data_IF_014825215360
#
_entry.id   IF_014825215360
#
_cell.length_a   1.000
_cell.length_b   1.000
_cell.length_c   1.000
_cell.angle_alpha   90.00
_cell.angle_beta   90.00
_cell.angle_gamma   90.00
#
_symmetry.space_group_name_H-M   'P 1'
#
loop_
_entity.id
_entity.type
_entity.pdbx_description
1 polymer ?
#
# COMPACT_ATOMS: atom_id res chain seq x y z
N UNK A 1 -21.52 7.77 21.24
CA UNK A 1 -20.68 7.37 22.42
C UNK A 1 -21.14 6.75 23.07
N UNK A 2 -22.40 6.15 23.57
CA UNK A 2 -22.85 5.74 24.68
C UNK A 2 -22.10 4.37 25.61
N UNK A 3 -21.31 5.32 26.45
CA UNK A 3 -21.10 4.86 27.50
C UNK A 3 -21.74 4.05 28.36
N UNK A 4 -21.89 2.72 28.39
CA UNK A 4 -22.71 1.64 29.37
C UNK A 4 -22.09 1.85 30.49
N UNK A 5 -23.11 2.66 31.20
CA UNK A 5 -22.99 2.74 32.66
C UNK A 5 -23.69 2.02 33.61
N UNK A 6 -24.40 0.89 32.89
CA UNK A 6 -24.98 -0.16 33.58
C UNK A 6 -24.13 -1.37 34.54
N UNK A 7 -22.77 -1.30 34.09
CA UNK A 7 -22.10 -2.06 34.73
C UNK A 7 -21.50 -1.13 36.07
N UNK A 8 -21.74 0.05 36.38
CA UNK A 8 -20.92 0.70 37.01
C UNK A 8 -21.51 0.14 38.63
N UNK A 9 -22.74 -0.31 39.14
CA UNK A 9 -23.46 0.02 40.53
C UNK A 9 -22.36 -1.51 41.27
N UNK A 10 -22.74 -2.53 40.33
CA UNK A 10 -22.30 -3.56 40.89
C UNK A 10 -20.51 -3.37 41.35
N UNK A 11 -19.92 -2.46 40.34
CA UNK A 11 -18.29 -2.49 40.48
C UNK A 11 -17.65 -1.36 41.28
N UNK A 12 -18.50 -0.63 41.86
CA UNK A 12 -18.41 0.05 42.48
C UNK A 12 -18.39 -1.05 44.39
N UNK A 13 -19.28 -2.02 44.01
CA UNK A 13 -19.69 -2.52 45.74
C UNK A 13 -18.55 -3.32 45.84
N UNK A 14 -17.95 -3.73 44.71
CA UNK A 14 -16.82 -4.54 44.96
C UNK A 14 -15.49 -4.11 44.85
N UNK A 15 -15.62 -2.66 44.95
CA UNK A 15 -14.03 -1.79 45.32
C UNK A 15 -13.80 -2.05 46.62
N UNK A 16 -12.79 -2.88 46.98
CA UNK A 16 -12.21 -2.51 48.63
C UNK A 16 -11.99 -1.21 48.71
N UNK A 17 -12.74 -0.85 50.03
CA UNK A 17 -13.00 0.12 50.90
C UNK A 17 -10.91 0.68 51.80
N UNK A 18 -10.50 1.22 51.58
CA UNK A 18 -9.43 1.12 52.25
C UNK A 18 -10.13 1.92 53.84
N UNK A 19 -9.81 1.22 55.05
CA UNK A 19 -10.16 1.44 56.46
C UNK A 19 -9.83 2.73 56.71
N UNK A 20 -9.01 3.34 56.31
CA UNK A 20 -8.34 4.08 56.92
C UNK A 20 -8.07 5.66 56.30
N UNK A 21 -9.32 5.73 55.74
CA UNK A 21 -9.79 6.76 54.85
C UNK A 21 -8.84 7.52 54.01
N UNK A 22 -8.03 7.23 53.64
CA UNK A 22 -7.31 7.86 52.31
C UNK A 22 -7.79 8.69 51.37
N UNK A 23 -7.41 9.47 50.34
CA UNK A 23 -7.70 10.28 49.48
C UNK A 23 -7.60 9.47 48.48
N UNK A 24 -8.69 9.96 47.46
CA UNK A 24 -9.19 9.26 46.28
C UNK A 24 -8.32 9.32 45.20
N UNK A 25 -7.81 8.09 44.79
CA UNK A 25 -7.38 8.65 43.58
C UNK A 25 -7.64 7.66 42.33
N UNK A 26 -7.36 8.26 40.99
CA UNK A 26 -7.21 7.55 39.99
C UNK A 26 -6.57 6.72 39.55
N UNK A 27 -7.30 5.20 39.40
CA UNK A 27 -5.77 4.19 39.05
C UNK A 27 -6.44 3.64 37.44
N UNK A 28 -5.37 3.35 37.11
CA UNK A 28 -5.61 2.59 35.84
C UNK A 28 -5.70 1.25 35.72
N UNK A 29 -6.80 0.50 35.55
CA UNK A 29 -7.15 -0.76 36.28
C UNK A 29 -5.73 -1.85 35.23
N UNK A 30 -5.96 -1.65 33.98
CA UNK A 30 -4.81 -2.27 32.88
C UNK A 30 -3.50 -1.85 33.20
N UNK A 31 -2.78 -1.38 33.75
CA UNK A 31 -1.67 -1.27 34.59
C UNK A 31 -1.12 -1.85 35.91
N UNK A 32 -0.49 -2.82 36.22
CA UNK A 32 0.22 -3.12 37.40
C UNK A 32 0.31 -2.17 38.48
N UNK A 33 1.07 -0.85 38.30
CA UNK A 33 1.51 0.13 38.78
C UNK A 33 -0.09 1.31 39.05
N UNK A 34 -1.17 0.78 38.43
CA UNK A 34 -2.09 1.89 38.52
C UNK A 34 -1.83 2.96 38.04
N UNK A 35 -0.91 3.54 37.08
CA UNK A 35 -0.78 4.67 36.59
C UNK A 35 -1.25 4.26 34.78
N UNK A 36 -1.80 5.49 34.11
CA UNK A 36 -1.87 5.26 32.84
C UNK A 36 -0.96 5.95 31.95
N UNK A 37 -0.53 5.04 30.85
CA UNK A 37 0.64 5.66 29.81
C UNK A 37 0.11 5.27 28.41
N UNK A 38 0.81 6.10 27.52
CA UNK A 38 0.03 5.71 26.23
C UNK A 38 0.22 4.46 25.39
N UNK A 39 1.31 3.62 26.20
CA UNK A 39 1.98 2.77 25.43
C UNK A 39 0.31 1.62 25.80
N UNK A 40 -0.05 1.45 27.79
CA UNK A 40 -1.32 1.04 28.05
C UNK A 40 -2.42 1.11 27.79
N UNK A 41 -2.79 2.64 27.40
CA UNK A 41 -3.61 2.74 26.35
C UNK A 41 -4.06 2.59 24.99
N UNK A 42 -2.40 2.02 24.47
CA UNK A 42 -2.34 1.64 22.94
C UNK A 42 -2.94 0.08 23.02
N UNK A 43 -2.31 -0.41 23.91
CA UNK A 43 -2.14 -1.74 24.28
C UNK A 43 -3.97 -2.51 24.21
N UNK A 44 -4.78 -1.64 25.51
CA UNK A 44 -5.85 -1.58 25.62
C UNK A 44 -7.03 -1.48 24.38
N UNK A 45 -6.83 -0.56 23.62
CA UNK A 45 -7.14 0.33 22.32
C UNK A 45 -7.07 -0.61 21.43
N UNK A 46 -6.02 -1.70 21.26
CA UNK A 46 -5.31 -2.79 20.24
C UNK A 46 -6.22 -4.38 20.40
N UNK A 47 -6.54 -4.32 22.04
CA UNK A 47 -7.15 -5.28 22.66
C UNK A 47 -8.64 -5.26 22.34
N UNK A 48 -9.16 -4.23 22.58
CA UNK A 48 -10.84 -4.05 22.10
C UNK A 48 -11.02 -4.10 20.62
N UNK A 49 -10.05 -3.45 19.87
CA UNK A 49 -10.24 -3.70 18.63
C UNK A 49 -10.25 -5.30 18.04
N UNK A 50 -9.47 -5.83 18.47
CA UNK A 50 -9.37 -7.36 18.53
C UNK A 50 -10.61 -8.11 19.05
N UNK A 51 -11.08 -7.66 20.10
CA UNK A 51 -12.11 -8.54 20.38
C UNK A 51 -13.29 -8.23 19.97
N UNK A 52 -13.28 -7.00 19.28
CA UNK A 52 -14.55 -6.52 18.16
C UNK A 52 -14.53 -7.76 17.03
N UNK A 53 -13.21 -7.88 16.54
CA UNK A 53 -13.06 -8.87 15.20
C UNK A 53 -12.79 -10.55 15.63
N UNK A 54 -12.89 -11.07 17.26
CA UNK A 54 -12.87 -11.92 17.63
C UNK A 54 -14.40 -12.82 17.37
N UNK A 55 -15.53 -12.06 17.39
CA UNK A 55 -16.54 -12.82 16.96
C UNK A 55 -16.36 -13.75 15.96
N UNK A 56 -15.41 -14.08 15.28
CA UNK A 56 -14.82 -14.86 14.09
C UNK A 56 -14.19 -15.62 14.19
N UNK A 57 -14.61 -17.18 14.43
CA UNK A 57 -13.68 -18.17 14.61
C UNK A 57 -11.74 -18.41 14.59
N UNK A 58 -11.51 -18.89 15.39
CA UNK A 58 -10.28 -19.29 15.94
C UNK A 58 -9.30 -19.86 14.55
N UNK A 59 -10.60 -20.03 13.56
CA UNK A 59 -9.36 -20.64 12.45
C UNK A 59 -9.09 -18.95 11.70
N UNK A 60 -9.61 -17.88 11.81
CA UNK A 60 -9.87 -16.67 11.03
C UNK A 60 -8.63 -15.75 11.57
N UNK A 61 -8.47 -16.07 12.59
CA UNK A 61 -7.10 -15.48 13.14
C UNK A 61 -5.78 -16.31 13.02
N UNK A 62 -5.72 -17.02 12.83
CA UNK A 62 -4.63 -18.47 12.29
C UNK A 62 -3.86 -17.47 11.00
N UNK A 63 -5.24 -17.81 9.81
CA UNK A 63 -4.99 -17.21 8.58
C UNK A 63 -4.85 -15.65 8.25
N UNK A 64 -5.61 -14.95 9.15
CA UNK A 64 -4.90 -14.02 9.50
C UNK A 64 -3.61 -13.47 9.53
N UNK A 65 -2.66 -14.16 10.25
CA UNK A 65 -1.34 -14.30 10.56
C UNK A 65 -0.90 -14.79 9.36
N UNK A 66 -1.05 -16.03 9.22
CA UNK A 66 -0.29 -16.41 8.21
C UNK A 66 -0.21 -15.35 6.43
N UNK A 67 -1.35 -14.99 5.98
CA UNK A 67 -1.23 -13.58 5.48
C UNK A 67 -0.37 -13.03 5.27
N UNK A 68 -0.53 -11.91 6.93
CA UNK A 68 0.73 -11.62 7.18
C UNK A 68 1.99 -11.65 6.88
N UNK A 69 1.89 -12.52 7.35
CA UNK A 69 3.89 -13.30 7.00
C UNK A 69 3.97 -13.63 5.55
N UNK A 70 2.82 -13.37 4.59
CA UNK A 70 3.28 -13.66 3.54
C UNK A 70 3.60 -12.63 2.54
N UNK A 71 2.34 -11.78 2.99
CA UNK A 71 2.12 -10.28 2.42
C UNK A 71 3.89 -9.54 2.54
N UNK A 72 4.08 -9.95 4.11
CA UNK A 72 5.51 -9.14 4.43
C UNK A 72 6.83 -9.47 3.42
N UNK A 73 6.57 -10.93 3.10
CA UNK A 73 7.47 -11.20 2.62
C UNK A 73 7.40 -11.78 1.32
N UNK A 74 6.31 -11.31 0.77
CA UNK A 74 6.33 -10.75 -0.79
C UNK A 74 7.26 -10.40 -1.60
N UNK A 75 7.90 -10.66 -2.62
CA UNK A 75 8.99 -10.53 -3.39
C UNK A 75 8.71 -9.64 -4.52
N UNK A 76 8.43 -7.82 -3.61
CA UNK A 76 8.02 -7.15 -4.15
C UNK A 76 8.19 -5.76 -3.40
N UNK A 77 8.49 -4.44 -4.23
CA UNK A 77 9.12 -3.36 -3.63
C UNK A 77 8.07 -3.27 -2.47
N UNK A 78 8.53 -2.04 -1.23
CA UNK A 78 8.02 -1.86 0.20
C UNK A 78 7.00 -1.38 0.16
N UNK A 79 6.91 -0.27 -0.81
CA UNK A 79 5.55 0.66 -1.56
C UNK A 79 4.54 -0.66 -1.48
N UNK A 80 4.14 -1.29 -1.69
CA UNK A 80 3.56 -2.27 -2.60
C UNK A 80 3.03 -3.11 -1.21
N UNK A 81 4.19 -3.83 -0.13
CA UNK A 81 3.39 -4.22 0.81
C UNK A 81 2.50 -3.24 1.77
N UNK A 82 3.60 -2.06 1.83
CA UNK A 82 2.51 -0.96 2.69
C UNK A 82 0.96 -0.66 2.38
N UNK A 83 0.97 -0.45 0.78
CA UNK A 83 -0.42 -0.57 0.27
C UNK A 83 -1.17 -1.29 0.52
N UNK A 84 -1.11 -3.00 0.38
CA UNK A 84 -1.68 -4.14 0.70
C UNK A 84 -2.05 -4.03 2.21
N UNK A 85 -1.11 -3.65 3.05
CA UNK A 85 -1.50 -3.56 4.75
C UNK A 85 -2.64 -2.68 4.78
N UNK A 86 -2.31 -1.27 3.97
CA UNK A 86 -3.57 0.16 4.27
C UNK A 86 -4.85 -0.45 3.96
N UNK A 87 -4.70 -1.48 2.52
CA UNK A 87 -6.08 -1.66 2.13
C UNK A 87 -7.12 -2.72 3.22
N UNK A 88 -6.09 -3.90 3.32
CA UNK A 88 -6.80 -4.93 4.36
C UNK A 88 -6.86 -4.36 5.35
N UNK A 89 -6.30 -2.88 6.23
CA UNK A 89 -6.80 -2.42 6.98
C UNK A 89 -8.12 -1.47 7.23
N UNK A 90 -8.29 -1.33 5.71
CA UNK A 90 -9.25 -0.48 5.77
C UNK A 90 -8.43 1.14 6.26
N UNK A 91 -7.67 1.00 5.97
CA UNK A 91 -6.78 2.46 6.19
C UNK A 91 -6.05 3.55 4.78
N UNK A 92 -6.75 3.03 3.96
CA UNK A 92 -6.62 3.89 2.58
C UNK A 92 -8.04 5.11 2.64
N UNK A 93 -7.75 6.54 2.09
CA UNK A 93 -8.48 7.58 2.14
C UNK A 93 -9.53 7.06 1.20
N UNK A 94 -10.44 5.59 0.95
CA UNK A 94 -11.82 5.81 0.36
C UNK A 94 -12.49 7.07 0.38
N UNK A 95 -13.60 7.74 -0.18
CA UNK A 95 -14.64 8.60 0.01
C UNK A 95 -15.66 8.33 1.19
N UNK A 96 -15.59 6.97 1.21
CA UNK A 96 -16.31 6.27 2.50
C UNK A 96 -15.80 6.77 3.85
N UNK A 97 -14.46 6.62 4.14
CA UNK A 97 -14.03 6.86 5.29
C UNK A 97 -13.35 8.03 5.24
N UNK A 98 -12.89 9.01 4.22
CA UNK A 98 -13.26 10.72 4.74
C UNK A 98 -14.38 10.92 4.87
N UNK A 99 -15.54 10.42 4.46
CA UNK A 99 -16.79 11.40 4.90
C UNK A 99 -17.22 10.99 6.27
N UNK A 100 -16.64 9.67 6.80
CA UNK A 100 -16.82 8.98 8.07
C UNK A 100 -16.16 10.16 8.96
N UNK A 101 -15.30 10.70 8.57
CA UNK A 101 -13.99 11.80 9.24
C UNK A 101 -14.76 13.20 9.19
N UNK A 102 -15.76 13.39 8.04
CA UNK A 102 -16.07 14.73 8.19
C UNK A 102 -14.93 15.36 6.79
N UNK A 103 -14.19 14.70 5.97
CA UNK A 103 -13.45 15.30 4.85
C UNK A 103 -13.38 15.12 3.80
N UNK A 104 -14.56 14.96 3.70
CA UNK A 104 -15.60 14.53 1.74
C UNK A 104 -16.89 14.77 2.11
N UNK A 105 -17.25 15.88 1.34
CA UNK A 105 -18.75 16.02 1.37
C UNK A 105 -19.60 15.10 0.62
N UNK A 106 -19.37 13.81 -0.06
CA UNK A 106 -20.11 12.50 -0.15
C UNK A 106 -19.22 11.26 -0.10
N UNK A 107 -19.51 10.20 0.37
CA UNK A 107 -19.08 8.59 0.43
C UNK A 107 -19.24 7.92 -1.18
N UNK A 108 -20.07 8.51 -2.52
CA UNK A 108 -20.36 8.11 -3.25
C UNK A 108 -18.51 8.01 -4.59
N UNK A 109 -18.38 6.93 -4.90
CA UNK A 109 -16.90 6.56 -6.04
C UNK A 109 -17.18 7.44 -7.45
N UNK A 110 -15.93 8.02 -6.91
CA UNK A 110 -15.78 9.17 -8.09
C UNK A 110 -15.74 8.33 -9.74
N UNK A 111 -15.45 7.41 -9.65
CA UNK A 111 -15.15 6.47 -10.60
C UNK A 111 -16.63 6.46 -11.64
N UNK A 112 -17.46 5.69 -11.23
CA UNK A 112 -18.81 5.11 -11.22
C UNK A 112 -19.82 6.32 -11.02
N UNK A 113 -19.77 6.97 -9.88
CA UNK A 113 -20.88 8.08 -9.47
C UNK A 113 -22.21 7.62 -9.15
N UNK A 114 -22.28 5.37 -8.99
CA UNK A 114 -23.29 5.10 -8.49
C UNK A 114 -23.26 4.66 -7.23
N UNK A 115 -22.17 4.42 -6.68
CA UNK A 115 -22.14 3.56 -5.58
C UNK A 115 -21.26 4.42 -4.34
N UNK A 116 -21.32 3.71 -3.10
CA UNK A 116 -20.55 4.39 -2.15
C UNK A 116 -18.76 3.80 -2.29
N UNK A 117 -18.23 4.45 -2.10
CA UNK A 117 -16.59 4.32 -2.86
C UNK A 117 -15.77 3.70 -1.22
N UNK A 118 -16.34 1.94 -1.24
CA UNK A 118 -15.01 1.16 -0.05
C UNK A 118 -14.71 1.02 -0.90
N UNK A 119 -13.51 0.34 -0.17
CA UNK A 119 -12.16 -0.30 -0.87
C UNK A 119 -12.94 -1.54 -1.54
N UNK A 120 -13.45 -2.40 -1.49
CA UNK A 120 -13.87 -3.06 -2.05
C UNK A 120 -14.56 -3.07 -3.24
N UNK A 121 -15.28 -1.78 -3.04
CA UNK A 121 -16.26 -1.31 -4.61
C UNK A 121 -15.06 -0.68 -5.41
N UNK A 122 -13.90 -0.26 -4.77
CA UNK A 122 -13.00 0.25 -5.79
C UNK A 122 -12.17 -0.64 -6.32
N UNK A 123 -11.59 -1.54 -5.64
CA UNK A 123 -10.70 -2.92 -6.28
C UNK A 123 -11.64 -3.87 -6.44
N UNK A 124 -13.10 -4.08 -6.52
CA UNK A 124 -13.42 -5.90 -7.10
C UNK A 124 -14.92 -5.55 -7.31
N UNK A 125 -15.45 -4.17 -7.66
CA UNK A 125 -16.37 -4.02 -7.76
C UNK A 125 -17.14 -2.83 -8.43
N UNK A 126 -16.66 -1.75 -8.72
CA UNK A 126 -16.87 -0.73 -9.44
C UNK A 126 -16.75 -1.11 -11.32
N UNK A 127 -17.42 -0.62 -12.04
CA UNK A 127 -17.16 -0.99 -13.42
C UNK A 127 -16.61 -0.75 -13.72
N UNK A 128 -15.88 0.05 -13.85
CA UNK A 128 -14.46 0.25 -14.55
C UNK A 128 -13.40 -0.84 -14.24
N UNK A 129 -13.63 -0.57 -13.00
CA UNK A 129 -12.41 -1.59 -12.36
C UNK A 129 -12.75 -3.06 -12.64
N UNK A 130 -14.28 -3.71 -13.07
CA UNK A 130 -14.17 -4.65 -13.78
C UNK A 130 -13.81 -5.18 -14.97
N UNK A 131 -13.78 -4.10 -15.92
CA UNK A 131 -12.83 -4.13 -17.11
C UNK A 131 -11.44 -3.89 -16.82
N UNK A 132 -10.92 -3.50 -15.76
CA UNK A 132 -9.67 -3.78 -15.74
C UNK A 132 -9.14 -5.18 -15.79
N UNK A 133 -9.69 -6.05 -14.55
CA UNK A 133 -9.86 -7.29 -13.96
C UNK A 133 -10.31 -7.96 -15.69
N UNK A 134 -11.14 -7.98 -16.19
CA UNK A 134 -11.34 -8.70 -17.86
C UNK A 134 -10.35 -8.21 -18.64
N UNK A 135 -9.81 -7.42 -18.75
CA UNK A 135 -8.73 -6.73 -20.07
C UNK A 135 -7.31 -7.85 -19.36
N UNK A 136 -7.28 -7.74 -18.03
CA UNK A 136 -6.14 -8.75 -17.36
C UNK A 136 -5.51 -10.17 -17.76
N UNK A 137 -6.95 -10.89 -18.29
CA UNK A 137 -6.47 -12.12 -18.25
C UNK A 137 -6.28 -13.21 -17.88
N UNK A 138 -5.85 -12.64 -16.22
CA UNK A 138 -6.12 -13.31 -15.04
C UNK A 138 -7.82 -13.75 -14.59
N UNK A 139 -7.98 -14.98 -14.40
CA UNK A 139 -8.98 -15.33 -13.69
C UNK A 139 -9.71 -14.40 -12.35
N UNK A 140 -10.53 -13.70 -12.54
CA UNK A 140 -10.78 -12.50 -11.75
C UNK A 140 -11.78 -13.43 -10.92
N UNK A 141 -10.79 -13.23 -9.13
CA UNK A 141 -11.51 -14.20 -8.54
C UNK A 141 -12.15 -13.10 -7.55
N UNK A 142 -13.16 -12.86 -8.61
CA UNK A 142 -14.77 -11.96 -8.02
C UNK A 142 -15.61 -12.38 -6.65
N UNK A 143 -15.86 -11.84 -6.05
CA UNK A 143 -16.56 -12.15 -4.84
C UNK A 143 -17.92 -12.66 -5.03
N UNK A 144 -18.40 -13.77 -5.32
CA UNK A 144 -19.35 -14.75 -5.79
C UNK A 144 -20.54 -13.71 -4.65
N UNK A 145 -20.35 -13.46 -3.63
CA UNK A 145 -20.83 -12.29 -2.73
C UNK A 145 -20.49 -10.85 -2.61
N UNK A 146 -21.44 -9.91 -3.05
CA UNK A 146 -20.95 -8.26 -2.92
C UNK A 146 -20.52 -8.06 -1.28
N UNK A 147 -21.23 -9.05 -0.52
CA UNK A 147 -20.52 -8.87 0.69
C UNK A 147 -19.47 -9.06 1.63
N UNK A 148 -18.46 -9.42 0.49
CA UNK A 148 -17.04 -9.93 1.21
C UNK A 148 -16.41 -9.00 1.47
N UNK A 149 -16.05 -8.57 2.38
CA UNK A 149 -14.69 -7.81 2.79
C UNK A 149 -13.44 -7.68 2.10
N UNK A 150 -12.43 -6.63 2.16
CA UNK A 150 -11.23 -7.28 1.39
C UNK A 150 -10.72 -8.06 2.15
N UNK A 151 -10.52 -7.82 3.62
CA UNK A 151 -9.47 -8.80 4.36
C UNK A 151 -9.89 -10.31 3.76
N UNK A 152 -11.45 -10.69 3.92
CA UNK A 152 -11.91 -12.11 3.59
C UNK A 152 -11.80 -12.19 2.08
N UNK A 153 -11.22 -11.39 1.13
CA UNK A 153 -11.01 -11.90 -0.25
C UNK A 153 -9.96 -12.38 -0.13
N UNK A 154 -8.77 -11.46 0.38
CA UNK A 154 -7.84 -11.74 0.27
C UNK A 154 -7.14 -12.91 1.21
N UNK A 155 -7.75 -12.78 2.15
CA UNK A 155 -7.48 -14.82 3.13
C UNK A 155 -8.27 -15.92 1.98
N UNK A 156 -9.33 -15.34 1.40
CA UNK A 156 -9.48 -16.43 -0.09
C UNK A 156 -8.61 -16.98 -0.77
N UNK A 157 -8.28 -15.91 -1.67
CA UNK A 157 -7.10 -15.89 -2.32
C UNK A 157 -5.68 -16.76 -1.76
N UNK A 158 -5.27 -16.56 -0.47
CA UNK A 158 -4.61 -17.47 0.30
C UNK A 158 -4.79 -18.75 0.50
N UNK A 159 -6.07 -19.17 0.41
CA UNK A 159 -6.50 -20.47 0.59
C UNK A 159 -6.65 -20.80 -0.63
N UNK A 160 -7.44 -20.45 -1.53
CA UNK A 160 -7.57 -20.77 -2.64
C UNK A 160 -6.25 -21.26 -3.62
N UNK A 161 -5.01 -20.61 -3.93
CA UNK A 161 -3.87 -20.35 -4.37
C UNK A 161 -2.82 -21.43 -3.41
N UNK A 162 -2.91 -21.64 -2.80
CA UNK A 162 -1.79 -21.95 -1.42
C UNK A 162 -0.52 -22.25 -1.98
N UNK A 163 -0.17 -22.64 -2.60
CA UNK A 163 1.57 -22.86 -2.33
C UNK A 163 1.97 -21.53 -3.58
N UNK A 164 0.84 -21.10 -4.55
CA UNK A 164 1.04 -20.44 -6.06
C UNK A 164 0.72 -18.84 -4.90
N UNK A 165 0.58 -18.77 -4.02
CA UNK A 165 -0.36 -17.29 -3.66
C UNK A 165 1.14 -16.35 -4.22
N UNK A 166 2.07 -16.65 -3.20
CA UNK A 166 3.40 -15.96 -3.78
C UNK A 166 3.79 -15.58 -4.33
N UNK A 167 3.93 -16.43 -6.27
CA UNK A 167 3.95 -16.16 -7.04
C UNK A 167 2.78 -15.19 -7.78
N UNK A 168 1.64 -15.05 -7.46
CA UNK A 168 0.44 -14.47 -8.33
C UNK A 168 0.17 -13.41 -7.67
N UNK A 169 0.72 -13.52 -6.46
CA UNK A 169 0.10 -11.72 -5.31
C UNK A 169 0.88 -10.73 -5.80
N UNK A 170 2.08 -10.44 -6.22
CA UNK A 170 3.20 -9.72 -6.74
C UNK A 170 2.28 -9.12 -7.81
N UNK A 171 1.91 -9.85 -9.09
CA UNK A 171 1.25 -9.12 -9.74
C UNK A 171 -0.62 -8.87 -9.74
N UNK A 172 -1.10 -9.45 -8.30
CA UNK A 172 -2.38 -9.09 -8.19
C UNK A 172 -2.18 -7.53 -7.42
N UNK A 173 -1.50 -7.71 -6.35
CA UNK A 173 -1.17 -6.22 -5.67
C UNK A 173 -1.05 -5.41 -6.43
N UNK A 174 0.02 -4.88 -7.74
CA UNK A 174 0.41 -4.28 -8.81
C UNK A 174 -0.98 -3.77 -9.43
N UNK A 175 -1.86 -4.37 -9.64
CA UNK A 175 -3.33 -4.19 -10.52
C UNK A 175 -3.66 -3.27 -9.25
N UNK A 176 -4.00 -3.85 -8.50
CA UNK A 176 -4.62 -3.05 -7.05
C UNK A 176 -4.09 -1.83 -7.16
N UNK A 177 -3.02 -1.91 -7.05
CA UNK A 177 -2.13 -0.71 -6.96
C UNK A 177 -2.29 0.51 -8.15
N UNK A 178 -2.25 0.18 -9.18
CA UNK A 178 -2.94 0.78 -10.68
C UNK A 178 -4.32 1.20 -10.15
N UNK A 179 -5.00 0.30 -9.68
CA UNK A 179 -6.45 0.73 -10.04
C UNK A 179 -6.70 1.90 -8.99
N UNK A 180 -6.05 1.76 -7.90
CA UNK A 180 -5.88 3.03 -7.09
C UNK A 180 -5.38 3.98 -7.45
N UNK A 181 -3.90 4.11 -8.03
CA UNK A 181 -3.27 5.05 -8.69
C UNK A 181 -4.35 5.79 -9.43
N UNK A 182 -4.36 5.58 -10.48
CA UNK A 182 -5.89 5.55 -11.51
C UNK A 182 -6.87 6.46 -10.67
N UNK A 183 -7.79 5.46 -9.93
CA UNK A 183 -8.46 6.74 -8.97
C UNK A 183 -8.19 7.86 -8.67
N UNK A 184 -7.08 7.57 -7.80
CA UNK A 184 -6.13 9.24 -7.69
C UNK A 184 -6.68 10.14 -8.57
N UNK A 185 -5.56 9.29 -9.47
CA UNK A 185 -5.29 10.65 -10.88
C UNK A 185 -6.43 11.21 -11.14
N UNK A 186 -7.85 10.63 -11.49
CA UNK A 186 -9.36 11.13 -11.39
C UNK A 186 -9.76 11.74 -10.72
N UNK A 187 -9.38 11.62 -9.60
CA UNK A 187 -10.26 12.60 -8.34
C UNK A 187 -8.98 14.11 -8.35
N UNK A 188 -8.31 13.91 -8.32
CA UNK A 188 -7.33 15.02 -8.38
C UNK A 188 -7.09 15.70 -9.41
N UNK A 189 -6.67 14.62 -10.63
CA UNK A 189 -6.22 15.59 -11.49
C UNK A 189 -7.31 15.75 -13.03
N UNK A 190 -8.44 15.09 -12.88
CA UNK A 190 -9.46 15.19 -13.79
C UNK A 190 -8.90 14.03 -14.93
N UNK A 191 -8.07 13.25 -14.83
CA UNK A 191 -7.46 12.25 -15.94
C UNK A 191 -8.37 11.39 -15.95
N UNK A 192 -8.65 10.90 -16.77
CA UNK A 192 -9.95 10.15 -17.29
C UNK A 192 -9.30 8.72 -17.27
N UNK A 193 -9.75 7.43 -16.65
CA UNK A 193 -9.42 6.17 -15.95
C UNK A 193 -9.37 5.18 -17.49
N UNK A 194 -8.30 5.05 -17.90
CA UNK A 194 -8.14 3.76 -18.87
C UNK A 194 -7.65 2.46 -18.29
N UNK A 195 -8.82 1.08 -18.78
CA UNK A 195 -8.08 0.50 -18.02
C UNK A 195 -6.72 -0.49 -18.76
N UNK A 196 -6.74 -0.55 -20.22
CA UNK A 196 -5.51 -1.04 -20.68
C UNK A 196 -4.20 -0.19 -20.40
N UNK A 197 -4.56 1.09 -19.74
CA UNK A 197 -3.24 1.66 -19.22
C UNK A 197 -3.07 1.52 -18.07
N UNK A 198 -3.84 1.76 -16.81
CA UNK A 198 -3.57 0.80 -15.65
C UNK A 198 -3.14 -0.64 -15.96
N UNK A 199 -3.18 -1.67 -16.83
CA UNK A 199 -3.30 -2.72 -16.64
C UNK A 199 -1.05 -2.80 -17.23
N UNK A 200 -0.94 -1.96 -18.49
CA UNK A 200 0.41 -1.73 -19.26
C UNK A 200 1.09 -1.21 -17.63
N UNK A 201 0.67 -0.41 -16.76
CA UNK A 201 1.58 0.54 -15.81
C UNK A 201 1.84 -0.93 -14.90
N UNK A 202 0.65 -2.09 -14.19
CA UNK A 202 0.63 -2.84 -13.28
C UNK A 202 1.70 -4.09 -13.67
N UNK A 203 1.57 -4.80 -15.28
CA UNK A 203 2.54 -5.60 -15.35
C UNK A 203 4.07 -5.09 -15.65
N UNK A 204 4.26 -3.75 -15.90
CA UNK A 204 5.28 -3.30 -16.61
C UNK A 204 5.95 -3.07 -15.18
N UNK A 205 5.34 -2.58 -14.10
CA UNK A 205 6.25 -2.51 -12.67
C UNK A 205 6.26 -4.03 -12.13
N UNK A 206 5.73 -4.96 -12.54
CA UNK A 206 5.75 -6.23 -12.16
C UNK A 206 7.09 -7.02 -12.77
N UNK A 207 7.37 -6.73 -13.87
CA UNK A 207 8.23 -7.13 -14.73
C UNK A 207 9.64 -6.24 -14.71
N UNK A 208 9.26 -5.68 -14.40
CA UNK A 208 10.50 -4.73 -14.01
C UNK A 208 11.26 -5.02 -12.28
N UNK A 209 10.46 -5.41 -11.53
CA UNK A 209 10.73 -5.93 -10.36
C UNK A 209 11.53 -7.17 -10.72
N UNK A 210 10.62 -8.00 -11.24
CA UNK A 210 11.42 -9.55 -11.57
C UNK A 210 12.83 -9.50 -12.60
N UNK A 211 12.68 -8.55 -13.03
CA UNK A 211 13.81 -8.72 -13.96
C UNK A 211 15.08 -8.18 -13.27
N UNK A 212 14.40 -7.00 -12.78
CA UNK A 212 15.87 -6.20 -11.51
C UNK A 212 16.51 -7.72 -11.15
N UNK A 213 15.52 -8.52 -10.49
CA UNK A 213 15.93 -9.34 -9.01
C UNK A 213 16.45 -10.39 -10.25
N UNK A 214 16.51 -10.59 -11.38
CA UNK A 214 17.10 -11.69 -11.94
C UNK A 214 18.38 -10.95 -12.43
N UNK A 215 18.64 -10.06 -12.68
CA UNK A 215 19.30 -9.43 -13.20
C UNK A 215 20.78 -9.11 -12.88
N UNK A 216 21.31 -10.08 -11.25
CA UNK A 216 22.39 -9.51 -10.64
C UNK A 216 23.12 -8.70 -10.90
N UNK A 217 22.46 -7.47 -11.11
CA UNK A 217 23.38 -6.03 -11.22
C UNK A 217 24.32 -5.69 -10.01
N UNK A 218 25.00 -5.88 -9.86
CA UNK A 218 25.82 -6.13 -8.59
C UNK A 218 26.44 -4.82 -8.34
N UNK A 219 27.09 -4.42 -9.57
CA UNK A 219 27.85 -2.87 -10.07
C UNK A 219 27.29 -2.17 -10.79
N UNK A 220 26.83 -0.93 -10.60
CA UNK A 220 26.40 -0.11 -11.64
C UNK A 220 26.16 1.37 -11.58
N UNK A 221 26.83 2.36 -12.17
CA UNK A 221 26.67 3.79 -11.75
C UNK A 221 25.34 4.07 -12.36
N UNK A 222 24.23 4.58 -11.23
CA UNK A 222 23.03 5.52 -11.30
C UNK A 222 23.50 7.22 -11.82
N UNK A 223 23.42 7.27 -12.91
CA UNK A 223 23.61 8.81 -13.25
C UNK A 223 22.17 9.22 -13.09
N UNK A 224 22.00 10.46 -12.91
CA UNK A 224 20.98 11.33 -13.16
C UNK A 224 21.50 13.32 -13.12
N UNK A 225 20.41 13.94 -13.68
CA UNK A 225 20.38 15.26 -13.50
C UNK A 225 19.74 16.15 -12.98
N UNK A 226 19.13 15.15 -11.82
CA UNK A 226 18.52 16.41 -10.72
C UNK A 226 20.09 15.99 -9.54
N UNK A 227 20.71 17.22 -9.32
CA UNK A 227 22.17 17.42 -8.45
C UNK A 227 21.49 17.12 -7.36
N UNK A 228 20.25 17.59 -6.49
CA UNK A 228 19.80 17.47 -4.96
C UNK A 228 19.86 16.29 -4.54
N UNK A 229 19.26 15.33 -6.01
CA UNK A 229 18.26 13.79 -5.71
C UNK A 229 19.62 13.28 -5.20
N UNK A 230 21.09 13.69 -6.02
CA UNK A 230 21.95 12.79 -5.82
C UNK A 230 22.95 13.00 -4.99
N UNK A 231 22.50 14.38 -4.46
CA UNK A 231 23.29 14.99 -3.03
C UNK A 231 22.47 14.39 -1.58
N UNK A 232 21.20 14.00 -1.73
CA UNK A 232 20.54 13.13 -0.90
C UNK A 232 20.83 11.87 -0.15
N UNK A 233 21.32 11.11 -1.96
CA UNK A 233 21.35 10.11 -1.89
C UNK A 233 22.78 9.37 -1.79
N UNK A 234 23.82 10.15 -1.25
CA UNK A 234 25.35 10.08 -0.74
C UNK A 234 25.37 9.64 0.34
N UNK A 235 25.64 8.71 0.33
CA UNK A 235 26.32 8.06 2.47
C UNK A 235 26.57 8.82 3.35
N UNK A 236 27.15 10.38 3.08
CA UNK A 236 27.31 10.97 4.03
C UNK A 236 26.23 12.93 4.08
N UNK A 237 25.25 12.27 3.08
CA UNK A 237 24.35 12.99 3.15
C UNK A 237 23.26 13.65 4.26
N UNK A 238 23.36 14.98 5.29
CA UNK A 238 23.12 15.60 6.64
C UNK A 238 21.33 16.11 5.97
N UNK A 239 20.84 16.06 4.26
CA UNK A 239 20.01 17.13 4.14
C UNK A 239 18.91 16.29 3.99
N UNK A 240 18.06 16.05 5.38
CA UNK A 240 16.40 15.42 5.78
C UNK A 240 15.65 16.26 4.84
N UNK A 241 14.56 15.63 3.81
CA UNK A 241 13.67 15.92 3.17
C UNK A 241 12.18 14.70 3.74
N UNK A 242 11.71 14.71 4.51
CA UNK A 242 10.94 13.89 5.18
C UNK A 242 9.55 13.51 4.29
N UNK A 243 9.12 14.59 2.96
CA UNK A 243 8.50 14.69 1.93
C UNK A 243 8.93 13.52 1.05
N UNK A 244 10.22 13.02 0.65
CA UNK A 244 10.56 12.37 -0.18
C UNK A 244 11.56 10.89 0.62
N UNK A 245 11.83 10.90 2.25
CA UNK A 245 12.61 10.20 2.67
C UNK A 245 11.76 8.48 2.50
N UNK A 246 10.60 7.95 2.01
CA UNK A 246 10.51 6.68 2.07
C UNK A 246 10.96 5.99 0.57
N UNK A 247 10.89 7.21 -0.42
CA UNK A 247 11.70 6.83 -1.43
C UNK A 247 13.50 6.70 -1.34
N UNK A 248 13.86 7.44 -0.61
CA UNK A 248 15.05 7.31 -0.40
C UNK A 248 15.54 6.19 0.58
N UNK A 249 14.51 5.97 1.53
CA UNK A 249 14.58 4.20 2.17
C UNK A 249 14.44 3.34 0.85
N UNK A 250 13.50 3.17 0.28
CA UNK A 250 13.61 2.33 -0.85
C UNK A 250 14.85 2.19 -2.11
N UNK A 251 15.44 3.07 -2.03
CA UNK A 251 16.49 2.85 -2.88
C UNK A 251 17.53 2.92 -1.79
N UNK A 252 17.99 2.73 -1.00
CA UNK A 252 18.90 2.41 0.13
C UNK A 252 18.75 1.18 0.36
N UNK A 253 17.11 0.42 0.64
CA UNK A 253 17.64 -0.76 1.16
C UNK A 253 17.60 -1.80 -0.26
N UNK A 254 17.28 -1.03 -2.05
CA UNK A 254 17.78 -1.71 -2.82
C UNK A 254 19.32 -1.80 -3.19
N UNK A 255 20.18 -0.52 -2.71
CA UNK A 255 21.57 -0.46 -3.04
C UNK A 255 22.23 -1.30 -1.63
N UNK A 256 21.43 -1.82 -0.65
CA UNK A 256 22.40 -2.97 0.68
C UNK A 256 23.11 -3.93 0.03
N UNK A 257 22.74 -4.75 -1.09
CA UNK A 257 22.86 -6.08 -1.26
C UNK A 257 23.80 -5.61 -2.74
N UNK A 258 23.98 -4.27 -3.09
CA UNK A 258 24.93 -3.50 -4.52
C UNK A 258 25.87 -2.87 -4.35
N UNK A 259 26.99 -2.78 -5.32
CA UNK A 259 27.76 -1.87 -5.88
C UNK A 259 27.32 -0.68 -6.04
N UNK A 260 26.03 0.22 -6.07
CA UNK A 260 25.33 0.58 -6.44
C UNK A 260 25.92 2.53 -6.50
N UNK A 261 26.22 3.67 -6.85
CA UNK A 261 27.19 4.59 -6.74
C UNK A 261 26.05 5.78 -7.63
N UNK A 262 25.29 6.52 -6.86
CA UNK A 262 24.70 7.74 -7.54
C UNK A 262 25.68 8.38 -7.95
N UNK A 263 25.79 9.03 -9.32
CA UNK A 263 26.34 10.43 -9.88
C UNK A 263 25.33 11.62 -10.52
N UNK A 264 25.65 12.47 -10.79
CA UNK A 264 25.29 13.55 -11.40
C UNK A 264 25.87 13.45 -12.30
N UNK A 265 24.65 13.84 -13.79
CA UNK A 265 25.09 14.12 -15.00
C UNK A 265 24.40 15.50 -15.65
N UNK A 266 24.91 15.53 -16.70
CA UNK A 266 24.16 16.77 -17.32
C UNK A 266 22.86 16.25 -18.05
N UNK A 267 21.59 16.93 -17.89
CA UNK A 267 20.96 17.30 -18.63
C UNK A 267 20.69 16.22 -20.47
N UNK A 268 21.55 16.91 -20.83
CA UNK A 268 22.19 16.32 -22.54
C UNK A 268 22.36 14.91 -22.44
N UNK A 269 22.84 14.55 -21.52
CA UNK A 269 23.30 12.86 -20.95
C UNK A 269 22.08 11.78 -20.56
N UNK A 270 21.22 12.75 -20.08
CA UNK A 270 20.37 12.00 -19.18
C UNK A 270 18.66 12.33 -20.50
N UNK A 271 19.03 12.30 -21.62
CA UNK A 271 17.62 12.06 -22.67
C UNK A 271 17.12 11.29 -22.81
N UNK A 272 17.73 9.92 -22.52
CA UNK A 272 16.89 8.82 -22.68
C UNK A 272 15.75 8.55 -20.93
N UNK A 273 16.45 9.08 -20.24
CA UNK A 273 15.96 8.76 -18.65
C UNK A 273 14.57 9.84 -18.80
N UNK A 274 14.60 10.99 -19.84
CA UNK A 274 13.79 11.89 -19.69
C UNK A 274 13.08 11.74 -20.76
N UNK A 275 12.96 11.07 -21.92
CA UNK A 275 11.86 10.76 -22.70
C UNK A 275 10.98 9.61 -22.25
N UNK A 276 11.65 9.10 -21.89
CA UNK A 276 10.96 7.59 -20.59
C UNK A 276 10.01 8.14 -20.23
N UNK A 277 10.30 8.98 -19.03
CA UNK A 277 9.55 9.60 -17.96
C UNK A 277 8.20 10.67 -18.77
N UNK A 278 8.47 11.09 -19.82
CA UNK A 278 7.50 12.14 -20.48
C UNK A 278 6.92 11.13 -21.33
N UNK A 279 7.03 10.46 -22.06
CA UNK A 279 6.54 9.21 -22.42
C UNK A 279 5.57 8.53 -21.53
N UNK A 280 5.80 8.24 -20.35
CA UNK A 280 5.05 7.05 -19.37
C UNK A 280 4.03 8.25 -19.05
N UNK A 281 3.99 9.34 -18.69
CA UNK A 281 3.21 10.30 -18.42
C UNK A 281 1.88 10.54 -19.20
N UNK A 282 2.57 10.12 -20.26
CA UNK A 282 1.60 9.45 -21.67
C UNK A 282 0.63 8.70 -21.96
N UNK A 283 0.96 7.82 -20.83
CA UNK A 283 0.61 6.41 -21.17
C UNK A 283 0.58 5.41 -21.90
N UNK A 284 2.05 5.82 -22.58
CA UNK A 284 3.08 4.96 -23.86
C UNK A 284 3.78 3.98 -22.84
N UNK A 285 3.40 3.11 -22.31
CA UNK A 285 3.96 2.37 -21.20
C UNK A 285 5.25 1.66 -21.95
N UNK A 286 5.90 1.85 -21.33
CA UNK A 286 7.72 1.64 -20.79
C UNK A 286 7.64 0.58 -21.78
N UNK A 287 8.94 0.53 -23.10
CA UNK A 287 9.32 -0.55 -23.58
C UNK A 287 10.03 -1.51 -23.17
N UNK A 288 9.62 -2.65 -22.22
CA UNK A 288 10.06 -3.10 -21.58
C UNK A 288 11.23 -4.54 -21.89
N UNK A 289 11.12 -4.94 -23.25
CA UNK A 289 11.37 -5.72 -23.86
C UNK A 289 12.63 -5.00 -25.05
N UNK A 290 14.15 -5.50 -24.97
CA UNK A 290 14.70 -4.95 -26.17
C UNK A 290 14.32 -5.25 -27.74
N UNK A 291 13.18 -5.62 -28.04
CA UNK A 291 12.75 -6.18 -29.38
C UNK A 291 11.61 -5.13 -29.57
N UNK A 292 11.54 -4.16 -28.72
CA UNK A 292 10.19 -3.38 -28.83
C UNK A 292 10.36 -1.83 -27.99
N UNK A 293 11.98 -1.59 -28.96
CA UNK A 293 12.15 -0.11 -28.80
C UNK A 293 11.69 0.72 -29.55
N UNK A 294 10.76 1.71 -29.38
CA UNK A 294 10.60 3.02 -30.31
C UNK A 294 11.80 3.50 -30.38
N UNK A 295 11.81 3.87 -32.05
CA UNK A 295 13.13 4.06 -33.58
C UNK A 295 13.78 5.53 -32.35
N UNK A 296 12.66 6.78 -32.42
CA UNK A 296 13.02 7.68 -31.07
C UNK A 296 13.78 7.39 -30.49
N UNK A 297 13.93 6.32 -29.40
CA UNK A 297 14.16 6.27 -28.15
C UNK A 297 15.50 5.27 -28.21
N UNK A 298 15.51 4.44 -29.61
CA UNK A 298 16.81 3.91 -29.95
C UNK A 298 17.88 4.61 -30.81
N UNK A 299 17.24 5.74 -31.59
CA UNK A 299 18.18 6.94 -31.79
C UNK A 299 18.84 7.59 -30.67
N UNK A 300 18.24 8.05 -29.58
CA UNK A 300 18.64 8.42 -28.84
C UNK A 300 19.54 7.92 -27.85
N UNK A 301 19.36 6.31 -27.24
CA UNK A 301 20.35 5.75 -27.20
C UNK A 301 21.50 5.48 -27.80
N UNK A 302 21.62 5.35 -29.27
CA UNK A 302 22.75 5.02 -29.42
C UNK A 302 23.58 6.73 -30.37
N UNK A 303 22.61 7.57 -29.38
CA UNK A 303 23.65 9.08 -29.65
C UNK A 303 24.02 8.93 -28.44
N UNK A 304 24.37 8.46 -27.23
CA UNK A 304 24.52 8.59 -26.05
C UNK A 304 25.59 7.95 -25.33
N UNK A 305 26.00 6.30 -26.29
CA UNK A 305 26.76 5.62 -26.75
C UNK A 305 28.31 6.16 -27.77
#
# INVERSE_FOLDING_TARGET
MKFELRKGGNAIKSTPISWSGGEDKLTWVHSRSGNFTVKSGYHLAFQLTEEKDRGQDSSSSKLNSILWKKIWNLKSPPRLKHFLWRIIRNAVSTKENLFARKCARSPICGLCGAEIETIEHVLLRCEWTEEVWANSGIEFPRPVNKEVSIKKWFVNLLVNWGGQFMERMGLIGQICWAIWKQRNEWVFLQQMPNSKVALKRAMGLHGEFLAANCSQINDAVIESDCQPLVNMLQPKSVLKNWTIQAFLDDISSFSANSSFVFSWCNRQANRCANWIACNSRLGVGIPLAPCNIPDELYSLIRSDL
#
